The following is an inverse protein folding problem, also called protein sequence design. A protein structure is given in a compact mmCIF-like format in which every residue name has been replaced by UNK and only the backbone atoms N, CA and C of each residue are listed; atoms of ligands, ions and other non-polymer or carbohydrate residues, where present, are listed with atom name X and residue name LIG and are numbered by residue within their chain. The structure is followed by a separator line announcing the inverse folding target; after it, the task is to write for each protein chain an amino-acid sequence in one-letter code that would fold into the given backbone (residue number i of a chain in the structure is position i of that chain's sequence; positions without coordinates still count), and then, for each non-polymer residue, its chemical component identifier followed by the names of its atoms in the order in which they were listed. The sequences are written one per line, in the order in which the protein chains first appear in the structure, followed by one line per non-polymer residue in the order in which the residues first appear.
data_IF_186542516145
#
_entry.id   IF_186542516145
#
_cell.length_a   1.000
_cell.length_b   1.000
_cell.length_c   1.000
_cell.angle_alpha   90.00
_cell.angle_beta   90.00
_cell.angle_gamma   90.00
#
_symmetry.space_group_name_H-M   'P 1'
#
loop_
_entity.id
_entity.type
_entity.pdbx_description
1 polymer ?
#
# COMPACT_ATOMS: atom_id res chain seq x y z
N UNK A 1 18.60 -3.25 3.00
CA UNK A 1 17.61 -4.40 3.55
C UNK A 1 17.21 -4.36 4.62
N UNK A 2 15.59 -4.70 4.56
CA UNK A 2 15.20 -4.73 5.86
C UNK A 2 15.78 -6.07 6.64
N UNK A 3 16.02 -6.17 7.76
CA UNK A 3 16.46 -7.89 8.73
C UNK A 3 15.03 -8.18 8.71
N UNK A 4 15.22 -9.73 8.93
CA UNK A 4 14.47 -10.60 9.47
C UNK A 4 13.92 -10.44 10.30
N UNK A 5 14.59 -9.93 11.35
CA UNK A 5 14.22 -9.41 12.98
C UNK A 5 13.18 -8.22 13.32
N UNK A 6 13.28 -7.17 11.78
CA UNK A 6 12.29 -6.01 11.87
C UNK A 6 11.31 -6.35 11.26
N UNK A 7 11.30 -7.51 10.58
CA UNK A 7 9.91 -7.75 9.94
C UNK A 7 9.07 -8.72 10.75
N UNK A 8 9.88 -9.60 12.10
CA UNK A 8 9.15 -10.06 12.74
C UNK A 8 8.56 -9.18 14.09
N UNK A 9 9.08 -8.64 14.29
CA UNK A 9 8.76 -7.32 15.37
C UNK A 9 7.64 -6.67 14.33
N UNK A 10 7.62 -6.03 13.60
CA UNK A 10 6.68 -5.28 12.82
C UNK A 10 5.46 -6.35 12.83
N UNK A 11 5.60 -7.53 12.26
CA UNK A 11 4.00 -8.29 12.45
C UNK A 11 3.41 -8.36 14.07
N UNK A 12 4.45 -8.36 14.80
CA UNK A 12 4.34 -8.58 16.30
C UNK A 12 3.44 -7.53 17.07
N UNK A 13 3.83 -6.49 16.01
CA UNK A 13 2.94 -5.06 16.37
C UNK A 13 1.68 -5.17 16.31
N UNK A 14 1.43 -5.24 14.71
CA UNK A 14 0.47 -5.44 14.14
C UNK A 14 -0.75 -6.56 14.67
N UNK A 15 0.20 -7.86 14.74
CA UNK A 15 -0.96 -8.62 15.62
C UNK A 15 -1.07 -8.14 17.15
N UNK A 16 -0.78 -7.16 17.96
CA UNK A 16 -1.03 -6.55 19.29
C UNK A 16 -2.25 -5.74 18.52
N UNK A 17 -2.39 -5.02 17.43
CA UNK A 17 -2.91 -3.40 16.87
C UNK A 17 -4.37 -4.76 16.44
N UNK A 18 -4.35 -5.81 15.94
CA UNK A 18 -5.35 -6.54 15.84
C UNK A 18 -6.34 -6.98 16.43
N UNK A 19 -5.25 -7.07 17.71
CA UNK A 19 -5.95 -7.95 18.65
C UNK A 19 -7.21 -7.01 19.26
N UNK A 20 -7.06 -5.71 18.98
CA UNK A 20 -7.31 -4.69 20.11
C UNK A 20 -8.65 -4.21 19.36
N UNK A 21 -9.35 -4.67 17.91
CA UNK A 21 -10.16 -4.42 17.36
C UNK A 21 -11.10 -5.20 16.88
N UNK A 22 -11.36 -6.19 17.66
CA UNK A 22 -12.24 -6.84 17.26
C UNK A 22 -13.59 -7.20 18.37
N UNK A 23 -14.67 -5.88 17.42
CA UNK A 23 -16.19 -6.61 17.14
C UNK A 23 -16.13 -7.46 16.08
N UNK A 24 -16.56 -9.14 16.32
CA UNK A 24 -16.60 -9.75 15.75
C UNK A 24 -17.80 -9.89 14.36
N UNK A 25 -17.16 -9.78 12.71
CA UNK A 25 -18.04 -9.65 12.13
C UNK A 25 -18.14 -11.04 11.99
N UNK A 26 -18.60 -12.09 11.64
CA UNK A 26 -18.64 -13.83 11.07
C UNK A 26 -18.72 -13.34 9.90
N UNK A 27 -17.81 -13.59 8.64
CA UNK A 27 -18.18 -13.80 7.33
C UNK A 27 -17.75 -15.23 6.83
N UNK A 28 -18.99 -15.63 6.48
CA UNK A 28 -19.30 -17.01 6.15
C UNK A 28 -18.39 -17.44 4.85
N UNK A 29 -18.13 -18.62 5.11
CA UNK A 29 -16.94 -19.62 4.06
C UNK A 29 -17.68 -19.76 2.82
N UNK A 30 -17.51 -19.70 1.49
CA UNK A 30 -18.05 -20.44 0.63
C UNK A 30 -16.97 -20.67 -0.39
N UNK A 31 -17.29 -21.88 -0.86
CA UNK A 31 -15.92 -22.99 -1.77
C UNK A 31 -15.33 -22.28 -2.70
N UNK A 32 -14.21 -22.43 -3.01
CA UNK A 32 -12.86 -23.15 -4.27
C UNK A 32 -14.00 -23.29 -5.95
N UNK A 33 -13.82 -23.16 -7.04
CA UNK A 33 -13.53 -23.37 -8.51
C UNK A 33 -12.42 -23.22 -9.11
N UNK A 34 -11.77 -24.59 -9.31
CA UNK A 34 -10.68 -24.84 -9.99
C UNK A 34 -10.49 -24.12 -11.56
N UNK A 35 -9.20 -24.31 -12.01
CA UNK A 35 -8.38 -24.61 -13.28
C UNK A 35 -7.38 -24.28 -13.62
N UNK A 36 -5.82 -24.85 -13.81
CA UNK A 36 -5.09 -25.49 -14.83
C UNK A 36 -3.52 -24.47 -15.03
N UNK A 37 -2.72 -25.00 -14.15
CA UNK A 37 -1.06 -24.89 -14.91
C UNK A 37 -0.55 -24.42 -15.01
N UNK A 38 0.76 -24.39 -14.29
CA UNK A 38 2.35 -23.86 -14.01
C UNK A 38 2.66 -22.42 -13.84
N UNK A 39 3.16 -22.08 -12.79
CA UNK A 39 4.33 -21.60 -12.42
C UNK A 39 4.66 -22.11 -10.93
N UNK A 40 5.52 -22.74 -10.52
CA UNK A 40 5.84 -22.46 -9.08
C UNK A 40 5.43 -22.47 -7.91
N UNK A 41 4.71 -23.13 -7.15
CA UNK A 41 3.92 -22.96 -6.19
C UNK A 41 4.49 -22.36 -4.44
N UNK A 42 4.86 -21.11 -4.45
CA UNK A 42 4.97 -20.75 -4.13
C UNK A 42 4.10 -19.59 -3.29
N UNK A 43 3.55 -20.27 -2.59
CA UNK A 43 2.41 -19.83 -1.56
C UNK A 43 0.72 -19.11 -2.11
N UNK A 44 -0.45 -19.47 -2.54
CA UNK A 44 -1.72 -18.72 -2.68
C UNK A 44 -2.21 -18.85 -1.41
N UNK A 45 -2.01 -17.31 -0.81
CA UNK A 45 -2.75 -16.31 -0.62
C UNK A 45 -2.56 -15.34 0.43
N UNK A 46 -2.56 -14.09 -0.36
CA UNK A 46 -2.77 -13.05 0.00
C UNK A 46 -2.56 -11.23 -0.48
N UNK A 47 -3.14 -10.78 -0.42
CA UNK A 47 -3.64 -9.48 -1.18
C UNK A 47 -3.59 -8.54 0.36
N UNK A 48 -3.05 -7.18 0.10
CA UNK A 48 -3.16 -6.19 0.84
C UNK A 48 -3.66 -4.79 0.04
N UNK A 49 -4.72 -4.36 0.87
CA UNK A 49 -5.51 -3.29 -0.09
C UNK A 49 -4.31 -1.69 0.40
N UNK A 50 -3.91 -1.17 -0.96
CA UNK A 50 -3.04 -0.24 -0.59
C UNK A 50 -4.45 1.06 -1.22
N UNK A 51 -3.70 2.47 -1.16
CA UNK A 51 -4.50 3.58 -1.62
C UNK A 51 -3.22 4.34 -2.33
N UNK A 52 -3.98 5.19 -3.45
CA UNK A 52 -2.93 6.62 -3.99
C UNK A 52 -3.32 7.64 -3.25
N UNK A 53 -2.34 8.89 -2.88
CA UNK A 53 -2.45 9.84 -2.80
C UNK A 53 -3.88 10.73 -2.98
N UNK A 54 -4.47 10.17 -4.41
CA UNK A 54 -5.60 10.39 -5.20
C UNK A 54 -6.96 9.46 -4.19
N UNK A 55 -6.72 8.63 -3.27
CA UNK A 55 -7.95 7.80 -2.59
C UNK A 55 -8.17 6.82 -3.52
N UNK A 56 -7.43 6.72 -4.67
CA UNK A 56 -8.26 5.52 -5.55
C UNK A 56 -7.50 3.82 -4.75
N UNK A 57 -8.36 2.81 -4.21
CA UNK A 57 -8.11 1.50 -4.40
C UNK A 57 -7.36 0.83 -4.92
N UNK A 58 -6.63 0.02 -4.43
CA UNK A 58 -6.03 -1.16 -4.88
C UNK A 58 -5.79 -2.50 -4.10
N UNK A 59 -6.07 -3.42 -4.92
CA UNK A 59 -5.46 -4.94 -4.14
C UNK A 59 -4.35 -5.63 -4.95
N UNK A 60 -3.57 -5.65 -3.73
CA UNK A 60 -2.27 -5.60 -4.37
C UNK A 60 -1.88 -6.97 -3.89
N UNK A 61 -1.20 -8.53 -4.92
CA UNK A 61 -0.86 -9.44 -4.70
C UNK A 61 0.65 -9.42 -3.84
N UNK A 62 0.90 -9.87 -2.40
CA UNK A 62 1.52 -10.19 -1.36
C UNK A 62 2.98 -10.37 -2.23
N UNK A 63 2.95 -11.19 -2.87
CA UNK A 63 4.03 -11.25 -3.93
C UNK A 63 5.11 -10.23 -4.31
N UNK A 64 4.55 -8.92 -4.25
CA UNK A 64 4.77 -7.79 -5.22
C UNK A 64 5.54 -7.26 -3.52
N UNK A 65 5.56 -7.63 -2.97
CA UNK A 65 6.29 -7.08 -1.16
C UNK A 65 7.54 -7.51 -1.92
N UNK A 66 8.29 -8.61 -2.05
CA UNK A 66 9.53 -8.75 -2.40
C UNK A 66 10.38 -7.97 -3.83
N UNK A 67 9.29 -7.07 -4.65
CA UNK A 67 9.68 -6.81 -5.18
C UNK A 67 10.33 -5.26 -5.14
N UNK A 68 11.57 -4.96 -5.49
CA UNK A 68 12.47 -3.71 -4.81
C UNK A 68 11.38 -2.38 -4.90
N UNK A 69 10.54 -2.32 -6.31
CA UNK A 69 9.98 -1.12 -6.76
C UNK A 69 9.12 -0.94 -5.51
N UNK A 70 7.75 -2.57 -4.75
CA UNK A 70 7.08 -2.33 -3.58
C UNK A 70 7.91 -1.95 -2.21
N UNK A 71 8.98 -2.53 -2.56
CA UNK A 71 9.64 -1.73 -0.99
C UNK A 71 10.27 -0.43 -1.11
N UNK A 72 10.52 0.11 -1.97
CA UNK A 72 10.77 1.68 -2.12
C UNK A 72 9.55 2.33 -1.71
N UNK A 73 8.65 2.17 -2.06
CA UNK A 73 7.10 2.93 -2.20
C UNK A 73 6.62 2.76 -1.15
N UNK A 74 6.98 1.83 -0.43
CA UNK A 74 6.40 1.18 1.26
C UNK A 74 6.93 2.02 2.21
N UNK A 75 8.96 2.28 1.88
CA UNK A 75 9.59 2.85 2.31
C UNK A 75 9.32 4.39 2.61
N UNK A 76 8.58 4.89 1.41
CA UNK A 76 8.38 6.11 1.37
C UNK A 76 7.05 6.76 1.89
N UNK A 77 6.11 5.64 1.89
CA UNK A 77 4.80 5.15 2.47
C UNK A 77 4.88 5.54 3.82
N UNK A 78 5.93 5.03 4.62
CA UNK A 78 6.21 4.81 6.16
C UNK A 78 7.12 6.40 5.97
N UNK A 79 7.80 6.71 5.82
CA UNK A 79 8.68 7.97 5.64
C UNK A 79 7.77 9.20 5.63
N UNK A 80 6.40 9.18 4.51
CA UNK A 80 5.89 10.48 4.78
C UNK A 80 4.40 10.26 5.36
N UNK A 81 3.93 9.59 5.74
CA UNK A 81 2.58 8.86 6.50
C UNK A 81 2.91 8.60 8.15
N UNK A 82 4.35 8.15 7.87
CA UNK A 82 3.96 7.40 8.96
C UNK A 82 3.91 5.59 9.30
N UNK A 83 3.94 4.46 10.36
CA UNK A 83 3.24 3.26 10.81
C UNK A 83 2.03 3.25 11.60
N UNK A 84 1.40 4.92 11.66
CA UNK A 84 0.13 5.07 12.07
C UNK A 84 -0.90 5.28 11.67
N UNK A 85 -0.95 5.03 10.33
CA UNK A 85 -2.09 5.04 9.55
C UNK A 85 -3.10 3.57 9.84
N UNK A 86 -4.72 3.76 10.28
CA UNK A 86 -5.26 2.92 10.89
C UNK A 86 -5.57 1.53 10.02
N UNK A 87 -4.66 0.69 9.71
CA UNK A 87 -4.18 -0.25 8.86
C UNK A 87 -4.58 -0.14 7.16
N UNK A 88 -3.97 1.22 6.50
CA UNK A 88 -4.71 1.56 5.22
C UNK A 88 -2.93 2.00 4.73
N UNK A 89 -2.30 1.03 3.86
CA UNK A 89 -1.17 1.63 3.22
C UNK A 89 -1.89 2.85 2.60
N UNK A 90 -1.22 3.59 1.96
CA UNK A 90 -1.32 4.79 0.89
C UNK A 90 0.04 5.12 0.57
N UNK A 91 0.33 5.01 -0.87
CA UNK A 91 1.19 5.16 -1.56
C UNK A 91 1.52 6.51 -1.70
N UNK A 92 2.65 6.99 -1.62
CA UNK A 92 3.20 8.46 -1.82
C UNK A 92 3.05 8.93 -3.48
N UNK A 93 2.34 8.16 -4.32
CA UNK A 93 1.97 8.96 -5.58
C UNK A 93 0.53 8.44 -6.21
N UNK A 94 -0.49 9.48 -7.34
CA UNK A 94 -1.38 9.31 -7.51
C UNK A 94 -1.95 7.81 -8.23
N UNK A 95 -2.77 8.03 -8.39
CA UNK A 95 -3.59 6.94 -9.67
C UNK A 95 -2.60 6.40 -10.41
N UNK A 96 -1.77 7.16 -11.45
CA UNK A 96 -1.19 7.10 -12.26
C UNK A 96 0.18 6.31 -12.33
N UNK A 97 0.66 6.59 -11.47
CA UNK A 97 2.25 6.23 -11.56
C UNK A 97 1.20 5.13 -10.33
N UNK A 98 0.41 4.66 -9.82
CA UNK A 98 0.14 3.26 -9.28
C UNK A 98 -0.39 2.07 -10.73
N UNK A 99 -1.43 2.65 -11.38
CA UNK A 99 -1.78 1.96 -12.08
C UNK A 99 -0.42 1.58 -13.27
N UNK A 100 0.76 2.80 -13.49
CA UNK A 100 1.80 1.91 -14.48
C UNK A 100 2.39 0.99 -14.03
N UNK A 101 2.77 0.83 -12.59
CA UNK A 101 3.38 0.05 -11.70
C UNK A 101 3.04 -1.34 -11.95
N UNK A 102 1.49 -1.17 -11.45
CA UNK A 102 0.76 -2.84 -11.57
C UNK A 102 0.88 -3.30 -12.90
N UNK A 103 0.70 -2.66 -13.81
CA UNK A 103 0.92 -3.05 -15.51
C UNK A 103 1.94 -3.20 -15.92
N UNK A 104 3.38 -2.68 -14.97
CA UNK A 104 4.63 -3.65 -15.10
C UNK A 104 4.82 -5.02 -13.89
N UNK A 105 4.21 -5.09 -13.19
CA UNK A 105 4.51 -6.36 -12.60
C UNK A 105 3.12 -7.50 -13.14
N UNK A 106 2.11 -6.83 -14.11
CA UNK A 106 1.16 -8.08 -14.72
C UNK A 106 1.96 -8.73 -16.08
N UNK A 107 2.95 -7.94 -16.40
CA UNK A 107 4.14 -8.09 -17.86
C UNK A 107 5.43 -8.82 -17.37
N UNK A 108 5.85 -9.13 -16.39
CA UNK A 108 7.02 -9.31 -15.58
C UNK A 108 7.77 -8.71 -15.49
N UNK A 109 8.09 -7.37 -15.64
CA UNK A 109 9.24 -6.25 -15.95
C UNK A 109 10.18 -6.86 -15.63
N UNK A 110 11.73 -6.90 -16.78
CA UNK A 110 12.69 -6.70 -16.33
C UNK A 110 13.69 -6.13 -15.13
N UNK A 111 14.51 -7.09 -14.36
CA UNK A 111 14.91 -6.58 -13.11
C UNK A 111 15.50 -4.90 -13.29
N UNK A 112 15.85 -4.49 -14.60
CA UNK A 112 17.14 -3.91 -15.26
C UNK A 112 15.81 -2.12 -15.16
N UNK A 113 14.51 -2.87 -15.69
CA UNK A 113 13.62 -1.55 -15.52
C UNK A 113 12.90 -1.50 -14.16
N UNK A 114 12.88 -2.32 -13.30
CA UNK A 114 12.43 -2.27 -12.01
C UNK A 114 13.93 -1.47 -11.18
N UNK A 115 15.40 -1.92 -11.24
CA UNK A 115 16.16 -1.15 -10.70
C UNK A 115 16.58 0.67 -11.04
N UNK A 116 15.80 1.00 -12.60
CA UNK A 116 16.04 2.38 -12.95
C UNK A 116 14.67 3.03 -12.86
N UNK A 117 13.27 2.51 -12.19
CA UNK A 117 12.30 2.54 -11.57
C UNK A 117 12.61 3.26 -9.96
N UNK A 118 12.85 2.06 -9.45
CA UNK A 118 13.36 2.70 -7.94
C UNK A 118 14.59 3.92 -7.93
N UNK A 119 15.15 3.75 -8.73
CA UNK A 119 16.28 4.60 -9.26
C UNK A 119 15.58 6.17 -9.35
N UNK A 120 14.90 5.87 -10.21
CA UNK A 120 13.81 7.78 -10.25
C UNK A 120 13.04 7.69 -9.24
N UNK A 121 12.78 7.01 -8.46
CA UNK A 121 11.42 7.34 -7.65
C UNK A 121 12.62 7.84 -6.61
N UNK A 122 13.44 6.96 -6.43
CA UNK A 122 14.55 7.46 -4.90
C UNK A 122 15.23 9.12 -5.30
N UNK A 123 15.56 9.42 -6.76
CA UNK A 123 16.27 10.41 -7.10
C UNK A 123 14.68 12.33 -7.20
N UNK A 124 13.80 11.39 -7.50
CA UNK A 124 12.82 12.38 -6.98
C UNK A 124 12.31 12.99 -5.75
N UNK A 125 13.08 13.16 -4.85
CA UNK A 125 12.33 14.21 -3.58
C UNK A 125 12.04 15.55 -4.08
N UNK A 126 11.23 15.46 -5.58
CA UNK A 126 10.55 16.32 -6.33
C UNK A 126 9.21 16.27 -6.27
N UNK A 127 8.46 16.17 -4.42
CA UNK A 127 7.15 16.50 -4.18
C UNK A 127 7.65 17.79 -3.37
N UNK A 128 8.42 18.98 -3.15
CA UNK A 128 8.26 19.98 -2.54
C UNK A 128 7.30 21.22 -3.45
N UNK A 129 6.03 21.41 -2.79
CA UNK A 129 5.73 23.01 -2.65
C UNK A 129 5.06 22.55 -3.80
N UNK A 130 3.24 22.34 -4.05
CA UNK A 130 2.56 23.74 -3.89
C UNK A 130 1.59 23.94 -2.54
N UNK A 131 2.26 24.72 -1.59
CA UNK A 131 1.24 24.49 -0.72
C UNK A 131 -0.11 25.64 -1.12
N UNK A 132 -1.66 25.00 -0.47
CA UNK A 132 -2.61 25.85 -0.70
C UNK A 132 -3.17 25.28 0.82
N UNK A 133 -3.06 26.45 1.78
CA UNK A 133 -4.12 26.32 2.84
C UNK A 133 -5.54 26.81 2.25
N UNK A 134 -6.32 25.67 2.18
CA UNK A 134 -7.63 26.21 2.09
C UNK A 134 -8.20 25.89 3.84
N UNK A 135 -8.42 27.32 3.91
CA UNK A 135 -8.87 27.48 5.21
C UNK A 135 -10.58 27.07 4.86
N UNK A 136 -10.91 26.13 5.63
CA UNK A 136 -12.38 26.29 5.28
C UNK A 136 -13.16 26.96 6.70
N UNK A 137 -13.66 27.96 6.47
CA UNK A 137 -14.49 29.10 7.55
C UNK A 137 -16.10 27.74 7.82
N UNK A 138 -15.84 27.35 9.01
CA UNK A 138 -16.92 26.62 9.57
C UNK A 138 -17.94 27.82 9.79
N UNK A 139 -18.82 28.22 9.11
CA UNK A 139 -19.88 29.19 9.46
C UNK A 139 -20.88 28.73 9.90
N UNK A 140 -21.10 29.38 11.13
CA UNK A 140 -21.52 29.07 12.14
C UNK A 140 -23.54 29.48 11.24
N UNK A 141 -24.68 28.70 11.74
CA UNK A 141 -25.55 28.95 11.72
C UNK A 141 -26.24 29.15 12.54
N UNK A 142 -26.64 30.33 13.25
CA UNK A 142 -27.90 30.56 13.87
C UNK A 142 -29.39 29.81 13.62
N UNK A 143 -29.52 28.85 14.57
CA UNK A 143 -30.88 28.79 14.98
C UNK A 143 -31.62 30.21 15.22
N UNK A 144 -32.42 30.22 14.29
CA UNK A 144 -33.45 31.56 14.37
C UNK A 144 -34.63 30.73 15.29
N UNK A 145 -34.94 31.10 16.44
CA UNK A 145 -36.21 30.87 17.40
C UNK A 145 -36.86 32.08 17.87
#
# INVERSE_FOLDING_TARGET
MISTKRLVQMARKWQKMAAKGRKRISFGVVPKSSTSKNAVAIAEKGHFIAYASDGKRYTVPLACLQRPIFQELLKMAEEEFGLNINGAITFPCDSTVVDYIMSLVQRDMSRQIEEALVASLGSSRCFSSSVLPQSYPYQHMPLEG
#
